data_IF_339448444572
#
_entry.id   IF_339448444572
#
_cell.length_a   1.000
_cell.length_b   1.000
_cell.length_c   1.000
_cell.angle_alpha   90.00
_cell.angle_beta   90.00
_cell.angle_gamma   90.00
#
_symmetry.space_group_name_H-M   'P 1'
#
loop_
_entity.id
_entity.type
_entity.pdbx_description
1 polymer ?
#
# COMPACT_ATOMS: atom_id res chain seq x y z
N UNK A 1 -6.52 4.53 -16.38
CA UNK A 1 -5.18 4.40 -17.27
C UNK A 1 -3.58 3.80 -16.76
N UNK A 2 -2.68 3.16 -17.32
CA UNK A 2 -1.84 2.73 -16.78
C UNK A 2 -0.66 3.39 -17.03
N UNK A 3 0.33 4.08 -16.62
CA UNK A 3 1.40 4.61 -17.00
C UNK A 3 2.63 3.97 -17.06
N UNK A 4 3.62 3.78 -17.90
CA UNK A 4 4.38 3.36 -18.37
C UNK A 4 5.42 3.99 -17.12
N UNK A 5 6.78 3.59 -16.49
CA UNK A 5 7.72 3.79 -15.75
C UNK A 5 8.96 2.97 -16.14
N UNK A 6 10.11 3.24 -15.69
CA UNK A 6 11.30 3.04 -15.53
C UNK A 6 11.62 2.30 -14.38
N UNK A 7 12.27 0.83 -13.95
CA UNK A 7 12.68 0.42 -13.13
C UNK A 7 14.05 -0.47 -13.05
N UNK A 8 14.88 0.39 -12.15
CA UNK A 8 16.14 -0.92 -11.61
C UNK A 8 16.25 -1.86 -11.16
N UNK A 9 16.48 -3.35 -11.37
CA UNK A 9 16.20 -4.51 -10.57
C UNK A 9 17.60 -5.41 -11.10
N UNK A 10 18.26 -6.16 -9.74
CA UNK A 10 18.60 -7.24 -9.86
C UNK A 10 18.44 -7.79 -10.96
N UNK A 11 19.74 -8.47 -11.23
CA UNK A 11 19.60 -9.26 -13.12
C UNK A 11 19.42 -10.29 -12.29
N UNK A 12 19.27 -11.03 -11.26
CA UNK A 12 18.82 -12.69 -11.12
C UNK A 12 17.14 -12.55 -11.07
N UNK A 13 16.84 -11.71 -9.92
CA UNK A 13 15.32 -10.93 -9.76
C UNK A 13 14.60 -10.93 -11.36
N UNK A 14 15.12 -10.04 -12.10
CA UNK A 14 14.69 -9.53 -13.39
C UNK A 14 14.42 -11.34 -14.07
N UNK A 15 15.84 -12.50 -14.15
CA UNK A 15 15.43 -13.26 -14.79
C UNK A 15 14.71 -14.24 -14.45
N UNK A 16 14.40 -14.48 -12.86
CA UNK A 16 13.37 -15.06 -12.26
C UNK A 16 12.19 -14.68 -12.79
N UNK A 17 11.90 -13.43 -12.87
CA UNK A 17 10.59 -13.07 -13.23
C UNK A 17 10.12 -13.20 -14.60
N UNK A 18 11.42 -13.29 -15.61
CA UNK A 18 11.13 -13.61 -16.96
C UNK A 18 11.10 -14.75 -16.95
N UNK A 19 11.28 -16.04 -16.16
CA UNK A 19 11.03 -17.42 -16.28
C UNK A 19 9.43 -17.85 -16.09
N UNK A 20 9.17 -16.95 -14.99
CA UNK A 20 7.96 -17.30 -14.12
C UNK A 20 6.55 -16.51 -15.22
N UNK A 21 7.12 -15.33 -16.23
CA UNK A 21 5.73 -14.60 -17.15
C UNK A 21 5.48 -15.48 -18.04
N UNK A 22 6.85 -16.31 -18.87
CA UNK A 22 6.85 -17.56 -19.78
C UNK A 22 6.15 -18.66 -19.12
N UNK A 23 6.25 -18.99 -18.33
CA UNK A 23 5.76 -20.68 -17.93
C UNK A 23 4.01 -20.32 -17.19
N UNK A 24 3.86 -18.98 -16.60
CA UNK A 24 2.40 -18.48 -16.51
C UNK A 24 1.64 -18.31 -17.52
N UNK A 25 2.06 -18.21 -18.46
CA UNK A 25 1.69 -17.27 -19.98
C UNK A 25 0.98 -15.76 -19.73
N UNK A 26 1.73 -14.86 -18.91
CA UNK A 26 1.74 -13.89 -18.36
C UNK A 26 2.87 -12.67 -18.66
N UNK A 27 2.50 -11.64 -18.67
CA UNK A 27 3.83 -10.11 -19.21
C UNK A 27 4.66 -10.20 -17.58
N UNK A 28 5.72 -9.89 -17.50
CA UNK A 28 6.70 -9.17 -16.28
C UNK A 28 5.58 -8.20 -15.70
N UNK A 29 5.25 -6.82 -16.90
CA UNK A 29 4.19 -6.32 -16.15
C UNK A 29 3.29 -6.57 -15.65
N UNK A 30 2.12 -7.73 -15.73
CA UNK A 30 1.35 -8.22 -14.85
C UNK A 30 1.92 -8.68 -13.48
N UNK A 31 2.65 -9.54 -13.52
CA UNK A 31 3.45 -10.46 -12.41
C UNK A 31 3.90 -9.09 -11.93
N UNK A 32 4.74 -7.82 -11.52
CA UNK A 32 5.36 -6.65 -11.34
C UNK A 32 4.06 -6.01 -10.35
N UNK A 33 3.13 -5.87 -11.52
CA UNK A 33 1.70 -5.09 -10.48
C UNK A 33 0.66 -5.74 -9.64
N UNK A 34 0.90 -7.13 -9.64
CA UNK A 34 0.31 -7.88 -8.65
C UNK A 34 1.44 -8.37 -7.55
N UNK A 35 2.22 -8.04 -7.65
CA UNK A 35 3.87 -8.16 -6.57
C UNK A 35 3.61 -6.48 -5.63
N UNK A 36 3.72 -5.54 -6.65
CA UNK A 36 3.51 -4.60 -6.09
C UNK A 36 1.84 -4.38 -5.28
N UNK A 37 1.13 -4.52 -5.87
CA UNK A 37 -0.06 -4.45 -5.09
C UNK A 37 -0.54 -5.73 -4.02
N UNK A 38 0.40 -6.51 -3.77
CA UNK A 38 0.27 -7.56 -2.69
C UNK A 38 0.80 -6.96 -1.53
N UNK A 39 2.24 -6.02 -2.19
CA UNK A 39 3.44 -5.42 -0.80
C UNK A 39 1.94 -4.19 -0.44
N UNK A 40 0.98 -3.66 -1.19
CA UNK A 40 0.69 -2.65 -0.35
C UNK A 40 0.14 -3.29 0.90
N UNK A 41 -0.48 -4.22 1.19
CA UNK A 41 -0.92 -5.01 2.31
C UNK A 41 -0.01 -4.37 3.65
N UNK A 42 1.25 -5.02 3.38
CA UNK A 42 2.20 -5.04 4.45
C UNK A 42 2.18 -3.33 4.44
N UNK A 43 2.65 -2.50 3.71
CA UNK A 43 2.60 -1.07 3.60
C UNK A 43 1.64 -0.55 4.66
N UNK A 44 0.51 -1.09 4.56
CA UNK A 44 -0.66 -0.48 4.84
C UNK A 44 -0.76 -0.54 6.83
N UNK A 45 -0.39 -2.01 6.75
CA UNK A 45 -0.31 -2.35 8.39
C UNK A 45 1.44 -1.12 9.04
N UNK A 46 2.15 -1.44 8.26
CA UNK A 46 3.16 -0.53 8.92
C UNK A 46 3.06 1.19 9.15
N UNK A 47 2.21 1.62 8.39
CA UNK A 47 1.28 2.89 7.91
C UNK A 47 0.09 3.07 8.67
N UNK A 48 -0.23 2.05 9.68
CA UNK A 48 -1.25 1.83 10.58
C UNK A 48 -0.68 1.71 12.05
N UNK A 49 0.63 1.23 12.40
CA UNK A 49 1.29 0.82 13.46
C UNK A 49 1.75 2.03 13.74
N UNK A 50 2.08 3.26 12.70
CA UNK A 50 3.01 4.44 12.97
C UNK A 50 1.94 5.10 13.53
N UNK A 51 0.10 5.56 12.67
CA UNK A 51 -0.12 6.45 12.97
C UNK A 51 -0.70 6.21 14.41
N UNK A 52 -1.27 4.70 15.03
CA UNK A 52 -1.55 4.66 16.17
C UNK A 52 -0.57 5.20 17.67
N UNK A 53 1.33 4.66 17.41
CA UNK A 53 1.93 5.32 18.22
C UNK A 53 1.36 6.84 17.99
N UNK A 54 2.01 7.56 16.58
CA UNK A 54 1.46 8.92 16.70
C UNK A 54 0.15 9.58 17.70
N UNK A 55 -1.02 8.82 17.37
CA UNK A 55 -1.89 9.15 18.80
C UNK A 55 -1.54 8.31 20.02
N UNK A 56 -0.75 7.44 20.25
CA UNK A 56 -0.39 7.33 21.85
C UNK A 56 0.55 8.43 22.00
N UNK A 57 1.72 8.47 21.20
CA UNK A 57 2.62 9.66 21.62
C UNK A 57 1.93 11.27 21.85
N UNK A 58 1.11 11.00 21.78
CA UNK A 58 0.23 12.79 21.83
C UNK A 58 0.79 13.58 20.48
N UNK A 59 1.32 13.11 19.31
CA UNK A 59 1.75 13.87 17.93
C UNK A 59 0.21 14.07 16.68
N UNK A 60 -0.92 13.53 17.31
CA UNK A 60 -1.91 13.73 16.57
C UNK A 60 -3.17 13.97 17.60
N UNK A 61 -3.97 14.87 16.52
CA UNK A 61 -4.75 15.44 17.69
C UNK A 61 -6.00 14.73 16.89
N UNK A 62 -6.95 14.33 18.53
CA UNK A 62 -7.55 13.26 18.91
C UNK A 62 -8.79 14.21 18.81
N UNK A 63 -10.31 13.71 18.39
CA UNK A 63 -11.66 13.68 18.79
C UNK A 63 -12.48 13.13 19.36
N UNK A 64 -13.46 13.26 19.86
CA UNK A 64 -14.57 12.22 20.52
C UNK A 64 -15.42 12.35 19.58
N UNK A 65 -16.33 11.31 19.53
CA UNK A 65 -17.43 11.02 19.26
C UNK A 65 -18.69 12.23 19.48
N UNK A 66 -18.39 12.71 19.95
CA UNK A 66 -19.37 13.94 20.03
C UNK A 66 -18.76 14.94 19.43
N UNK A 67 -17.65 15.52 19.56
CA UNK A 67 -17.06 16.49 18.58
C UNK A 67 -17.46 15.82 16.89
N UNK A 68 -17.11 15.03 16.79
CA UNK A 68 -17.01 14.59 14.81
C UNK A 68 -18.53 14.66 14.47
N UNK A 69 -19.75 14.18 15.45
CA UNK A 69 -20.78 13.65 15.36
C UNK A 69 -21.32 15.52 14.79
N UNK A 70 -21.12 16.21 15.85
CA UNK A 70 -21.52 17.76 15.66
C UNK A 70 -21.12 18.32 14.24
N UNK A 71 -19.25 18.02 14.04
CA UNK A 71 -19.21 18.41 12.66
C UNK A 71 -19.60 17.82 11.68
N UNK A 72 -19.67 16.55 11.53
CA UNK A 72 -20.67 16.07 10.17
C UNK A 72 -22.34 16.35 10.51
N UNK A 73 -23.03 17.23 11.01
CA UNK A 73 -24.63 17.33 11.32
C UNK A 73 -25.00 16.00 12.00
N UNK A 74 -24.53 15.07 12.44
CA UNK A 74 -25.12 14.00 12.86
C UNK A 74 -25.93 14.35 13.79
N UNK A 75 -26.87 13.93 14.32
CA UNK A 75 -27.78 14.11 15.75
C UNK A 75 -26.90 13.14 16.48
N UNK A 76 -26.99 12.72 17.44
CA UNK A 76 -26.20 11.99 18.37
C UNK A 76 -27.04 13.00 19.76
#
# INVERSE_FOLDING_TARGET
MKKAINIRMEVELLSNLDNYAKELDRTRTYLIEKAVGSYFDTLDEMVSDKRIDDVKNGNSEVFSLQEIAKKLGLDV
#
